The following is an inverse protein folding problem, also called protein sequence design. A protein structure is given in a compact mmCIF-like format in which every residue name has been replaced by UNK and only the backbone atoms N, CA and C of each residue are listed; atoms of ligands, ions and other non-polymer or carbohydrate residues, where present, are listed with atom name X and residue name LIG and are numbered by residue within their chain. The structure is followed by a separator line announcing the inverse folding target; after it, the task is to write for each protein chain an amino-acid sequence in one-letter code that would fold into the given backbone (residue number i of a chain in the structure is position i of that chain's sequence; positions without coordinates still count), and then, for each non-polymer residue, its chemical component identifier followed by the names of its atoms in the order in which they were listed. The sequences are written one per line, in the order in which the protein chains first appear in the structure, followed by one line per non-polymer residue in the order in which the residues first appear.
data_IF_351153773888
#
_entry.id   IF_351153773888
#
_cell.length_a   1.000
_cell.length_b   1.000
_cell.length_c   1.000
_cell.angle_alpha   90.00
_cell.angle_beta   90.00
_cell.angle_gamma   90.00
#
_symmetry.space_group_name_H-M   'P 1'
#
loop_
_entity.id
_entity.type
_entity.pdbx_description
1 polymer ?
#
# COMPACT_ATOMS: atom_id res chain seq x y z
N UNK A 1 3.77 -5.78 35.32
CA UNK A 1 3.58 -5.11 33.87
C UNK A 1 2.76 -3.70 33.91
N UNK A 2 3.56 -3.31 33.07
CA UNK A 2 2.04 -2.52 32.72
C UNK A 2 1.14 -2.55 31.28
N UNK A 3 0.35 -3.40 31.13
CA UNK A 3 -0.39 -3.38 29.74
C UNK A 3 -0.27 -1.95 29.50
N UNK A 4 0.11 -2.22 27.79
CA UNK A 4 0.04 -0.49 26.97
C UNK A 4 -1.07 -1.26 26.08
N UNK A 5 -2.04 -0.55 25.41
CA UNK A 5 -2.44 -0.36 24.49
C UNK A 5 -1.86 -0.57 22.42
N UNK A 6 -2.36 -0.63 21.93
CA UNK A 6 -1.57 -0.54 20.46
C UNK A 6 -2.49 -0.37 19.67
N UNK A 7 -2.75 0.76 18.83
CA UNK A 7 -3.23 0.70 17.87
C UNK A 7 -2.45 1.14 16.55
N UNK A 8 -2.42 0.23 15.95
CA UNK A 8 -1.89 0.48 14.40
C UNK A 8 -3.04 0.58 12.91
N UNK A 9 -2.65 1.43 12.09
CA UNK A 9 -3.45 1.60 11.23
C UNK A 9 -2.21 0.99 9.49
N UNK A 10 -2.72 0.28 9.07
CA UNK A 10 -2.07 -0.63 7.67
C UNK A 10 -2.37 -1.69 6.93
N UNK A 11 -1.71 -2.25 6.56
CA UNK A 11 -2.26 -3.11 5.22
C UNK A 11 -1.54 -4.49 5.84
N UNK A 12 -2.57 -5.55 5.72
CA UNK A 12 -2.22 -6.67 6.52
C UNK A 12 -2.80 -7.68 5.94
N UNK A 13 -1.88 -8.89 6.60
CA UNK A 13 -2.73 -10.67 6.33
C UNK A 13 -3.21 -10.67 7.95
N UNK A 14 -4.48 -11.30 7.84
CA UNK A 14 -5.74 -11.43 8.66
C UNK A 14 -6.35 -13.02 8.69
N UNK A 15 -5.51 -13.66 8.23
CA UNK A 15 -5.62 -15.01 7.68
C UNK A 15 -4.22 -16.16 8.22
N UNK A 16 -3.54 -15.89 8.82
CA UNK A 16 -1.96 -16.35 8.64
C UNK A 16 -2.07 -17.37 9.64
N UNK A 17 -1.13 -18.58 9.62
CA UNK A 17 -1.59 -19.73 10.62
C UNK A 17 -0.07 -20.02 10.33
N UNK A 18 0.41 -20.64 11.97
CA UNK A 18 1.61 -20.76 12.30
C UNK A 18 2.48 -21.30 11.48
N UNK A 19 3.41 -20.81 10.96
CA UNK A 19 4.24 -21.82 9.81
C UNK A 19 3.87 -21.20 8.38
N UNK A 20 2.91 -20.19 7.91
CA UNK A 20 2.47 -19.82 6.84
C UNK A 20 3.40 -19.87 6.22
N UNK A 21 3.18 -20.54 4.66
CA UNK A 21 4.42 -20.92 3.67
C UNK A 21 4.14 -19.53 3.06
N UNK A 22 3.35 -18.28 2.58
CA UNK A 22 3.49 -17.17 2.56
C UNK A 22 4.52 -16.53 2.95
N UNK A 23 5.24 -16.52 4.36
CA UNK A 23 5.51 -15.72 5.18
C UNK A 23 7.08 -16.08 5.41
N UNK A 24 8.34 -15.37 4.95
CA UNK A 24 9.51 -15.49 5.24
C UNK A 24 9.95 -15.42 6.72
N UNK A 25 9.82 -16.63 7.17
CA UNK A 25 10.42 -16.42 8.63
C UNK A 25 11.47 -16.01 9.47
N UNK A 26 12.62 -15.97 7.99
CA UNK A 26 13.99 -15.62 8.64
C UNK A 26 13.86 -13.91 7.99
N UNK A 27 12.95 -13.27 7.28
CA UNK A 27 12.94 -11.95 6.98
C UNK A 27 13.75 -11.25 8.34
N UNK A 28 14.58 -10.33 7.70
CA UNK A 28 15.31 -9.32 8.57
C UNK A 28 14.00 -8.17 9.12
N UNK A 29 13.03 -7.95 8.49
CA UNK A 29 12.26 -7.28 9.09
C UNK A 29 11.42 -7.91 10.55
N UNK A 30 11.89 -9.34 10.52
CA UNK A 30 10.95 -9.89 11.73
C UNK A 30 12.25 -9.83 13.15
N UNK A 31 13.41 -9.66 12.73
CA UNK A 31 14.59 -9.76 13.73
C UNK A 31 14.97 -8.61 14.17
N UNK A 32 14.63 -8.41 15.29
CA UNK A 32 14.83 -7.10 16.14
C UNK A 32 15.97 -6.73 16.35
N UNK A 33 17.04 -7.57 16.20
CA UNK A 33 18.46 -7.45 16.72
C UNK A 33 19.25 -6.83 15.23
N UNK A 34 18.54 -6.83 14.18
CA UNK A 34 19.75 -6.50 12.87
C UNK A 34 18.74 -6.23 11.81
N UNK A 35 17.18 -5.76 12.00
CA UNK A 35 16.79 -4.87 11.26
C UNK A 35 17.20 -3.71 10.61
N UNK A 36 16.92 -3.80 9.08
CA UNK A 36 17.64 -2.66 8.51
C UNK A 36 16.72 -1.15 8.84
N UNK A 37 17.48 -0.29 8.56
CA UNK A 37 17.20 1.55 8.62
C UNK A 37 16.53 1.86 7.95
N UNK A 38 15.71 2.91 8.06
CA UNK A 38 15.07 3.73 7.01
C UNK A 38 15.81 4.30 6.04
N UNK A 39 17.18 4.69 6.06
CA UNK A 39 18.05 5.45 5.48
C UNK A 39 18.59 4.04 4.67
N UNK A 40 18.99 3.03 4.60
CA UNK A 40 19.11 1.95 3.71
C UNK A 40 17.88 1.52 2.99
N UNK A 41 16.64 1.70 3.62
CA UNK A 41 15.47 1.37 2.62
C UNK A 41 15.42 2.65 2.13
N UNK A 42 15.11 3.65 2.32
CA UNK A 42 15.06 5.08 1.30
C UNK A 42 16.11 5.08 0.14
N UNK A 43 17.42 4.53 0.29
CA UNK A 43 18.04 4.75 -0.75
C UNK A 43 18.14 3.37 -1.74
N UNK A 44 17.84 2.31 -1.20
CA UNK A 44 17.36 1.17 -1.80
C UNK A 44 16.58 1.25 -3.23
N UNK A 45 15.77 1.93 -3.30
CA UNK A 45 15.13 2.49 -5.34
C UNK A 45 15.87 3.33 -6.19
N UNK A 46 17.42 3.62 -5.80
CA UNK A 46 18.15 4.13 -6.21
C UNK A 46 19.37 3.52 -6.69
N UNK A 47 19.49 2.16 -5.99
CA UNK A 47 20.09 0.61 -6.70
C UNK A 47 19.21 -0.29 -7.68
N UNK A 48 18.23 0.01 -7.49
CA UNK A 48 17.26 -1.09 -8.46
C UNK A 48 17.12 -0.38 -9.70
N UNK A 49 18.05 -0.84 -10.97
CA UNK A 49 18.50 0.06 -12.37
C UNK A 49 16.80 -0.44 -13.08
N UNK A 50 15.88 0.83 -13.60
CA UNK A 50 15.15 0.53 -14.67
C UNK A 50 13.61 0.26 -14.04
N UNK A 51 13.16 0.53 -12.41
CA UNK A 51 12.33 1.14 -12.03
C UNK A 51 11.84 2.63 -12.17
N UNK A 52 10.90 3.60 -13.00
CA UNK A 52 11.09 5.06 -12.97
C UNK A 52 9.33 4.85 -11.83
N UNK A 53 10.33 5.11 -10.86
CA UNK A 53 9.55 5.19 -9.43
C UNK A 53 8.89 6.46 -9.15
N UNK A 54 7.61 6.27 -9.44
CA UNK A 54 6.61 7.44 -9.08
C UNK A 54 6.53 8.21 -7.71
N UNK A 55 7.26 7.46 -6.88
CA UNK A 55 7.27 7.78 -5.52
C UNK A 55 8.70 8.60 -5.04
N UNK A 56 9.07 9.55 -5.75
CA UNK A 56 10.15 10.13 -5.26
C UNK A 56 9.75 11.12 -3.98
N UNK A 57 8.43 11.27 -3.60
CA UNK A 57 8.04 12.10 -2.55
C UNK A 57 7.87 11.62 -1.03
N UNK A 58 7.39 9.67 -1.27
CA UNK A 58 7.30 9.14 -0.34
C UNK A 58 9.41 8.72 0.05
N UNK A 59 9.66 8.84 -0.98
CA UNK A 59 11.68 8.39 -0.45
C UNK A 59 12.18 9.46 0.45
N UNK A 60 11.54 10.29 0.22
CA UNK A 60 12.37 11.74 0.77
C UNK A 60 11.40 11.94 2.30
N UNK A 61 10.20 11.13 2.37
CA UNK A 61 9.33 11.51 3.63
C UNK A 61 10.00 10.45 4.40
N UNK A 62 10.55 9.33 3.78
CA UNK A 62 11.13 8.10 4.65
C UNK A 62 12.10 8.60 5.53
N UNK A 63 13.43 9.46 4.31
CA UNK A 63 14.65 9.83 4.87
C UNK A 63 14.36 10.71 6.31
N UNK A 64 13.34 11.81 5.86
CA UNK A 64 12.86 12.45 6.84
C UNK A 64 12.72 11.86 8.56
N UNK A 65 11.97 11.06 8.19
CA UNK A 65 11.47 9.85 9.04
C UNK A 65 12.65 9.44 9.79
N UNK A 66 13.76 8.87 9.44
CA UNK A 66 14.78 8.06 9.08
C UNK A 66 15.65 9.47 10.43
N UNK A 67 15.79 10.89 9.83
CA UNK A 67 17.00 11.45 10.09
C UNK A 67 16.13 12.04 11.77
N UNK A 68 14.85 11.90 11.60
CA UNK A 68 13.85 12.64 12.95
C UNK A 68 13.66 11.81 13.85
N UNK A 69 14.06 10.50 13.79
CA UNK A 69 13.89 9.31 14.74
C UNK A 69 15.12 8.32 14.20
N UNK A 70 16.32 8.49 14.50
CA UNK A 70 17.77 7.94 14.06
C UNK A 70 17.39 6.40 15.15
N UNK A 71 16.70 6.45 16.09
CA UNK A 71 16.67 5.20 16.84
C UNK A 71 15.09 3.87 16.41
N UNK A 72 14.71 4.65 15.21
CA UNK A 72 13.97 3.70 14.72
C UNK A 72 14.40 3.05 13.95
N UNK A 73 14.27 1.47 13.68
CA UNK A 73 14.46 0.98 12.69
C UNK A 73 13.16 0.36 12.12
N UNK A 74 13.68 -0.30 10.79
CA UNK A 74 12.38 -0.74 9.53
C UNK A 74 11.46 -1.90 10.18
N UNK A 75 11.65 -2.72 11.10
CA UNK A 75 10.92 -3.73 11.81
C UNK A 75 9.35 -2.94 12.72
N UNK A 76 9.74 -1.56 12.78
CA UNK A 76 8.46 -0.92 13.74
C UNK A 76 7.36 -0.62 12.79
N UNK A 77 7.76 -0.48 11.36
CA UNK A 77 6.76 -0.83 10.18
C UNK A 77 6.21 -2.32 10.47
N UNK A 78 6.84 -3.35 11.19
CA UNK A 78 6.06 -4.93 10.59
C UNK A 78 5.35 -5.29 12.44
N UNK A 79 4.41 -4.73 11.72
CA UNK A 79 3.46 -5.56 13.28
C UNK A 79 2.90 -6.86 12.92
N UNK A 80 3.98 -7.52 13.76
CA UNK A 80 3.82 -9.42 13.57
C UNK A 80 4.14 -9.77 15.08
N UNK A 81 3.30 -10.23 16.27
CA UNK A 81 3.26 -11.01 16.97
C UNK A 81 4.99 -10.14 18.04
N UNK A 82 4.30 -9.03 18.82
CA UNK A 82 4.86 -8.49 19.66
C UNK A 82 4.35 -9.57 20.96
N UNK A 83 4.48 -10.31 21.30
CA UNK A 83 4.53 -11.29 23.00
C UNK A 83 2.56 -11.36 23.13
N UNK A 84 1.73 -10.48 22.67
CA UNK A 84 0.35 -10.67 23.06
C UNK A 84 -0.68 -9.94 21.82
N UNK A 85 -0.35 -9.89 20.61
CA UNK A 85 -0.60 -9.98 19.44
C UNK A 85 -1.52 -11.67 18.71
N UNK A 86 -2.17 -11.29 17.58
CA UNK A 86 -2.72 -12.34 17.18
C UNK A 86 -1.73 -12.76 16.22
N UNK A 87 -1.27 -14.05 16.67
CA UNK A 87 -0.29 -14.83 15.61
C UNK A 87 -1.07 -14.68 14.39
N UNK A 88 -2.34 -14.87 14.04
CA UNK A 88 -3.03 -14.77 12.91
C UNK A 88 -2.97 -13.85 11.85
N UNK A 89 -2.42 -12.69 11.81
CA UNK A 89 -2.04 -11.09 11.99
C UNK A 89 -0.49 -10.78 11.73
N UNK A 90 -0.78 -10.33 10.55
CA UNK A 90 0.27 -9.42 10.05
C UNK A 90 -0.03 -8.05 9.71
N UNK A 91 0.70 -6.57 10.16
CA UNK A 91 0.36 -5.22 9.75
C UNK A 91 1.50 -4.78 8.99
N UNK A 92 1.44 -4.02 7.73
CA UNK A 92 2.66 -3.23 7.38
C UNK A 92 2.04 -1.78 7.43
N UNK A 93 2.74 -1.10 7.94
CA UNK A 93 2.41 0.12 8.09
C UNK A 93 3.53 1.03 7.13
N UNK A 94 2.83 1.66 6.64
CA UNK A 94 3.58 2.43 5.59
C UNK A 94 5.26 3.48 6.08
N UNK A 95 6.37 3.13 5.40
CA UNK A 95 7.38 3.67 6.26
C UNK A 95 7.35 5.53 6.47
N UNK A 96 6.81 6.23 5.08
CA UNK A 96 6.25 7.12 5.62
C UNK A 96 5.29 8.08 7.07
N UNK A 97 4.74 6.71 7.23
CA UNK A 97 3.31 7.14 8.31
C UNK A 97 4.04 5.96 9.69
N UNK A 98 4.74 5.32 9.73
CA UNK A 98 5.21 4.78 10.77
C UNK A 98 4.85 5.52 12.16
N UNK A 99 5.08 6.63 12.28
CA UNK A 99 4.54 7.51 13.55
C UNK A 99 3.25 8.29 13.53
N UNK A 100 2.53 8.41 11.82
CA UNK A 100 1.36 8.56 12.06
C UNK A 100 -0.19 7.93 12.31
N UNK A 101 0.99 6.44 12.52
CA UNK A 101 -0.73 5.23 11.75
C UNK A 101 -0.48 4.34 13.09
N UNK A 102 0.70 4.09 13.66
CA UNK A 102 0.90 3.79 15.55
C UNK A 102 1.35 4.27 16.10
N UNK A 103 0.44 3.87 17.41
CA UNK A 103 0.37 4.61 18.30
C UNK A 103 0.38 3.64 19.63
N UNK A 104 0.99 4.17 20.94
CA UNK A 104 0.42 3.15 21.82
C UNK A 104 0.48 4.44 23.17
N UNK A 105 -0.28 3.47 24.07
CA UNK A 105 -0.67 4.12 25.62
C UNK A 105 -1.65 5.73 25.18
N UNK A 106 -2.67 5.38 24.64
CA UNK A 106 -3.67 6.42 24.73
C UNK A 106 -4.72 6.49 25.61
N UNK A 107 -4.73 7.31 26.31
CA UNK A 107 -5.86 7.87 27.89
C UNK A 107 -7.25 7.43 26.85
N UNK A 108 -7.46 8.05 25.61
CA UNK A 108 -8.75 7.99 25.01
C UNK A 108 -9.07 6.55 24.33
N UNK A 109 -7.68 5.64 23.87
CA UNK A 109 -7.67 4.23 23.61
C UNK A 109 -8.26 3.42 24.83
N UNK A 110 -8.09 3.63 26.17
CA UNK A 110 -8.24 2.75 27.53
C UNK A 110 -9.86 3.05 27.42
N UNK A 111 -10.28 4.27 27.35
CA UNK A 111 -11.98 4.64 27.48
C UNK A 111 -12.88 4.14 26.49
N UNK A 112 -11.67 4.04 25.13
CA UNK A 112 -12.69 3.30 24.26
C UNK A 112 -12.88 1.76 24.48
N UNK A 113 -11.77 1.06 24.78
CA UNK A 113 -11.66 -0.30 25.26
C UNK A 113 -12.31 -0.57 26.46
N UNK A 114 -12.62 -0.06 27.49
CA UNK A 114 -13.22 -0.43 28.50
C UNK A 114 -14.52 0.05 28.73
N UNK A 115 -15.06 1.34 28.02
CA UNK A 115 -16.49 1.83 27.66
C UNK A 115 -16.87 1.64 26.51
N UNK A 116 -16.37 1.08 25.60
CA UNK A 116 -16.61 0.30 24.16
C UNK A 116 -17.47 -1.16 24.21
N UNK A 117 -18.06 -1.12 23.61
CA UNK A 117 -18.13 -3.40 24.00
C UNK A 117 -17.66 -3.75 23.56
N UNK A 118 -15.94 -3.64 23.53
CA UNK A 118 -14.71 -4.41 23.64
C UNK A 118 -14.84 -5.52 24.21
N UNK A 119 -14.50 -7.02 23.90
CA UNK A 119 -14.32 -7.61 25.49
C UNK A 119 -12.78 -7.70 25.55
N UNK A 120 -13.08 -8.16 27.25
CA UNK A 120 -11.65 -8.63 27.62
C UNK A 120 -10.24 -8.34 27.06
N UNK A 121 -9.96 -7.54 26.55
CA UNK A 121 -8.70 -7.10 26.10
C UNK A 121 -8.21 -8.01 24.74
N UNK A 122 -8.80 -8.39 24.27
CA UNK A 122 -8.90 -9.23 22.94
C UNK A 122 -8.27 -8.45 21.94
N UNK A 123 -7.38 -9.09 20.92
CA UNK A 123 -6.65 -8.33 19.87
C UNK A 123 -7.95 -8.29 18.88
N UNK A 124 -8.17 -7.16 18.27
CA UNK A 124 -9.42 -6.31 17.74
C UNK A 124 -8.36 -6.27 16.04
N UNK A 125 -8.90 -7.04 15.21
CA UNK A 125 -8.86 -6.55 13.51
C UNK A 125 -9.69 -6.04 13.18
N UNK A 126 -9.89 -5.04 12.38
CA UNK A 126 -11.29 -4.17 11.42
C UNK A 126 -11.03 -3.86 10.22
N UNK A 127 -11.06 -4.53 9.12
CA UNK A 127 -10.91 -4.44 7.77
C UNK A 127 -11.62 -3.11 7.33
N UNK A 128 -10.55 -2.05 6.57
CA UNK A 128 -11.66 -0.80 6.32
C UNK A 128 -11.98 -0.98 5.10
N UNK A 129 -12.88 -0.40 4.50
CA UNK A 129 -13.83 -0.59 3.75
C UNK A 129 -13.25 0.47 2.91
N UNK A 130 -13.01 1.69 3.17
CA UNK A 130 -12.62 2.48 1.80
C UNK A 130 -11.45 3.34 1.52
N UNK A 131 -9.87 2.17 2.32
CA UNK A 131 -9.01 2.32 2.41
C UNK A 131 -8.07 2.84 3.37
N UNK A 132 -7.36 3.70 3.37
CA UNK A 132 -5.98 4.76 4.76
C UNK A 132 -5.80 5.63 3.96
N UNK A 133 -6.32 7.02 4.11
CA UNK A 133 -5.78 8.41 3.44
C UNK A 133 -4.23 8.52 4.01
N UNK A 134 -3.39 9.04 2.80
CA UNK A 134 -4.34 9.71 1.26
C UNK A 134 -4.57 8.54 0.52
N UNK A 135 -4.58 7.02 0.57
CA UNK A 135 -5.01 6.08 -0.24
C UNK A 135 -6.10 5.65 -0.14
N UNK A 136 -7.24 6.44 -0.02
CA UNK A 136 -8.92 6.08 0.05
C UNK A 136 -9.18 6.17 -1.58
N UNK A 137 -10.51 5.12 -1.36
CA UNK A 137 -10.82 5.46 -2.56
C UNK A 137 -9.90 4.90 -3.87
N UNK A 138 -8.55 4.36 -3.72
CA UNK A 138 -7.33 4.23 -5.12
C UNK A 138 -7.69 2.49 -4.83
N UNK A 139 -7.62 1.83 -6.22
CA UNK A 139 -8.18 0.85 -6.19
C UNK A 139 -7.17 0.10 -7.46
N UNK A 140 -6.44 -1.45 -7.30
CA UNK A 140 -5.71 -1.95 -8.29
C UNK A 140 -6.60 -3.07 -8.27
N UNK A 141 -6.01 -3.79 -9.31
CA UNK A 141 -6.40 -5.05 -10.03
C UNK A 141 -5.63 -6.32 -9.28
N UNK A 142 -6.33 -7.62 -8.33
CA UNK A 142 -6.04 -8.18 -7.54
C UNK A 142 -4.85 -9.21 -8.80
N UNK A 143 -5.00 -9.29 -9.81
CA UNK A 143 -4.64 -10.87 -10.05
C UNK A 143 -3.34 -9.87 -10.81
N UNK A 144 -3.46 -8.95 -11.18
CA UNK A 144 -1.93 -8.09 -11.88
C UNK A 144 -0.81 -7.01 -10.82
N UNK A 145 -1.82 -7.05 -9.99
CA UNK A 145 -1.56 -5.60 -9.26
C UNK A 145 -1.51 -4.28 -9.48
N UNK A 146 -1.95 -3.62 -10.84
CA UNK A 146 -1.81 -2.86 -11.55
C UNK A 146 -2.93 -1.58 -11.20
N UNK A 147 -2.36 -0.72 -10.67
CA UNK A 147 -2.77 0.26 -9.93
C UNK A 147 -3.72 1.23 -11.21
N UNK A 148 -5.42 0.83 -10.92
CA UNK A 148 -6.44 1.54 -11.59
C UNK A 148 -7.26 2.76 -11.72
N UNK A 149 -6.23 3.33 -10.47
CA UNK A 149 -6.73 5.03 -10.03
C UNK A 149 -5.83 6.12 -11.41
N UNK A 150 -4.62 5.50 -11.61
CA UNK A 150 -3.68 6.24 -13.01
C UNK A 150 -4.65 6.46 -14.05
N UNK A 151 -6.00 5.43 -14.36
CA UNK A 151 -6.66 5.63 -15.49
C UNK A 151 -7.67 7.04 -15.21
N UNK A 152 -7.86 7.14 -14.12
CA UNK A 152 -8.76 8.02 -13.35
C UNK A 152 -8.15 9.57 -13.76
N UNK A 153 -6.53 9.29 -13.27
CA UNK A 153 -5.29 10.84 -13.28
C UNK A 153 -5.97 11.41 -14.82
N UNK A 154 -5.54 9.92 -16.17
CA UNK A 154 -5.30 10.42 -17.31
C UNK A 154 -6.80 10.24 -18.00
N UNK A 155 -7.69 10.27 -17.00
CA UNK A 155 -9.26 10.45 -17.81
C UNK A 155 -9.20 12.11 -17.23
N UNK A 156 -9.19 12.41 -16.23
CA UNK A 156 -9.31 14.06 -15.74
C UNK A 156 -8.17 14.79 -16.37
N UNK A 157 -7.12 14.75 -16.86
CA UNK A 157 -5.74 14.95 -17.70
C UNK A 157 -6.86 15.45 -18.83
N UNK A 158 -7.44 14.39 -19.52
CA UNK A 158 -8.24 14.55 -20.64
C UNK A 158 -8.85 15.53 -20.77
N UNK A 159 -9.85 15.93 -19.74
CA UNK A 159 -11.32 15.94 -19.65
C UNK A 159 -10.86 17.83 -19.02
N UNK A 160 -9.56 18.06 -18.82
CA UNK A 160 -8.88 19.57 -17.94
C UNK A 160 -9.21 20.52 -19.15
N UNK A 161 -9.08 20.48 -20.16
CA UNK A 161 -8.54 21.46 -21.11
C UNK A 161 -7.24 21.72 -21.60
N UNK A 162 -6.23 21.58 -21.40
CA UNK A 162 -5.25 21.78 -21.48
C UNK A 162 -4.48 20.53 -21.69
N UNK A 163 -4.53 20.07 -22.62
CA UNK A 163 -3.91 18.69 -23.79
C UNK A 163 -2.63 19.12 -24.38
N UNK A 164 -1.40 19.51 -23.29
CA UNK A 164 -0.09 19.48 -23.89
C UNK A 164 0.35 18.08 -24.50
N UNK A 165 0.96 18.08 -25.48
CA UNK A 165 1.13 16.72 -25.50
C UNK A 165 2.81 15.91 -24.59
N UNK A 166 3.20 16.87 -24.39
CA UNK A 166 4.22 16.28 -23.32
C UNK A 166 3.41 15.90 -21.71
N UNK A 167 2.75 16.93 -21.49
CA UNK A 167 1.53 16.38 -20.05
C UNK A 167 0.78 14.92 -20.77
N UNK A 168 -0.07 14.52 -21.61
CA UNK A 168 -0.25 13.71 -22.56
C UNK A 168 0.71 12.28 -22.41
N UNK A 169 1.71 12.81 -23.04
CA UNK A 169 2.88 11.68 -23.07
C UNK A 169 3.14 11.05 -21.57
N UNK A 170 3.52 12.57 -20.40
CA UNK A 170 4.21 11.78 -19.51
C UNK A 170 2.95 10.90 -18.64
N UNK A 171 1.57 11.11 -19.09
CA UNK A 171 0.27 10.24 -18.45
C UNK A 171 0.19 9.10 -18.62
N UNK A 172 0.48 8.88 -20.31
CA UNK A 172 0.45 7.25 -21.22
C UNK A 172 1.12 6.96 -20.36
N UNK A 173 2.65 7.41 -20.56
CA UNK A 173 4.04 6.78 -20.15
C UNK A 173 3.71 6.28 -18.64
N UNK A 174 2.86 6.75 -17.55
CA UNK A 174 2.87 6.27 -16.53
C UNK A 174 1.46 5.22 -16.17
N UNK A 175 0.53 4.94 -17.57
CA UNK A 175 -0.11 4.07 -17.52
C UNK A 175 0.52 2.87 -18.30
N UNK A 176 1.61 2.91 -19.50
CA UNK A 176 2.20 1.85 -20.19
C UNK A 176 2.61 0.72 -19.43
N UNK A 177 2.86 0.66 -18.16
CA UNK A 177 3.14 -0.64 -17.79
C UNK A 177 1.88 -1.75 -18.29
N UNK A 178 0.92 -1.82 -18.66
CA UNK A 178 -0.05 -2.23 -19.23
C UNK A 178 0.12 -2.92 -20.40
N UNK A 179 0.05 -4.55 -20.82
CA UNK A 179 1.16 -5.44 -21.23
C UNK A 179 0.41 -5.26 -22.62
N UNK A 180 -0.81 -4.42 -23.02
CA UNK A 180 -1.59 -4.03 -24.28
C UNK A 180 -1.68 -2.53 -24.62
N UNK A 181 -0.60 -1.58 -23.57
CA UNK A 181 -1.00 -0.28 -23.78
C UNK A 181 0.24 0.17 -25.12
N UNK A 182 -0.46 -0.03 -26.54
CA UNK A 182 0.67 1.02 -27.57
C UNK A 182 0.31 2.59 -27.16
N UNK A 183 1.60 3.37 -26.41
CA UNK A 183 1.19 4.52 -26.88
C UNK A 183 1.66 5.63 -27.88
N UNK A 184 2.19 4.76 -28.82
CA UNK A 184 2.29 5.41 -29.97
C UNK A 184 1.19 5.51 -31.02
N UNK A 185 0.71 4.60 -31.21
CA UNK A 185 -1.20 4.12 -31.43
C UNK A 185 -1.95 5.16 -30.72
N UNK A 186 -1.80 5.68 -29.12
CA UNK A 186 -2.92 6.55 -28.76
C UNK A 186 -2.29 7.75 -28.40
N UNK A 187 -0.80 7.91 -28.74
CA UNK A 187 -0.76 10.06 -28.90
C UNK A 187 -1.00 10.05 -30.86
N UNK A 188 -0.80 9.11 -31.68
CA UNK A 188 -1.24 9.17 -32.54
C UNK A 188 -2.71 10.13 -32.82
N UNK A 189 -3.81 9.20 -32.01
CA UNK A 189 -4.90 9.85 -31.95
C UNK A 189 -5.46 10.87 -31.36
N UNK A 190 -4.16 11.10 -30.37
CA UNK A 190 -4.59 12.36 -29.41
C UNK A 190 -4.05 13.45 -30.70
N UNK A 191 -3.00 13.74 -31.00
CA UNK A 191 -2.67 14.14 -32.04
C UNK A 191 -3.00 14.80 -32.99
N UNK A 192 -4.15 13.77 -33.75
CA UNK A 192 -5.39 14.27 -35.10
C UNK A 192 -6.39 14.51 -34.60
N UNK A 193 -6.43 15.32 -33.24
CA UNK A 193 -7.59 15.97 -33.14
C UNK A 193 -9.04 15.20 -32.85
N UNK A 194 -8.99 14.01 -32.95
CA UNK A 194 -9.76 13.01 -33.07
C UNK A 194 -10.66 13.01 -31.91
N UNK A 195 -10.51 13.30 -30.63
CA UNK A 195 -10.88 13.21 -29.11
C UNK A 195 -12.05 14.32 -29.36
N UNK A 196 -12.70 14.60 -30.15
CA UNK A 196 -14.09 16.04 -30.02
C UNK A 196 -14.87 15.49 -29.51
N UNK A 197 -14.91 15.15 -27.65
CA UNK A 197 -16.00 15.37 -27.38
C UNK A 197 -17.55 14.19 -27.01
N UNK A 198 -17.20 12.86 -27.99
CA UNK A 198 -18.04 11.85 -28.20
C UNK A 198 -18.01 11.28 -26.24
N UNK A 199 -19.07 10.96 -26.22
CA UNK A 199 -18.78 9.75 -24.96
C UNK A 199 -18.43 8.49 -25.49
N UNK A 200 -16.86 8.45 -25.04
CA UNK A 200 -15.81 7.19 -25.57
C UNK A 200 -17.07 6.02 -25.06
N UNK A 201 -18.06 5.30 -25.83
CA UNK A 201 -18.59 4.57 -25.84
C UNK A 201 -18.22 3.20 -26.15
N UNK A 202 -17.01 3.45 -26.61
CA UNK A 202 -16.32 2.30 -27.62
C UNK A 202 -14.96 1.42 -26.97
N UNK A 203 -14.62 2.14 -25.73
CA UNK A 203 -14.00 1.38 -24.51
C UNK A 203 -14.56 0.65 -24.05
N UNK A 204 -13.99 -0.84 -24.57
CA UNK A 204 -14.36 -2.25 -24.07
C UNK A 204 -13.76 -1.92 -22.27
N UNK A 205 -15.25 -2.81 -21.48
CA UNK A 205 -15.39 -2.10 -19.97
C UNK A 205 -13.86 -2.97 -19.63
N UNK A 206 -13.32 -2.63 -18.32
CA UNK A 206 -11.57 -2.79 -18.37
C UNK A 206 -12.04 -4.38 -17.38
N UNK A 207 -13.53 -5.01 -17.17
CA UNK A 207 -14.01 -6.30 -16.69
C UNK A 207 -14.94 -6.29 -17.65
N UNK A 208 -15.56 -7.14 -18.72
CA UNK A 208 -16.87 -7.81 -19.51
C UNK A 208 -17.43 -7.87 -18.40
N UNK A 209 -17.62 -8.77 -17.24
CA UNK A 209 -18.16 -9.42 -16.35
C UNK A 209 -18.24 -8.60 -14.72
N UNK A 210 -19.11 -8.55 -14.08
CA UNK A 210 -19.47 -7.77 -12.84
C UNK A 210 -18.88 -8.59 -11.63
N UNK A 211 -18.75 -9.83 -11.72
CA UNK A 211 -18.99 -11.02 -10.65
C UNK A 211 -17.23 -10.79 -10.91
N UNK A 212 -16.82 -10.68 -12.14
CA UNK A 212 -15.39 -10.93 -12.45
C UNK A 212 -14.46 -9.50 -11.76
N UNK A 213 -15.26 -8.49 -12.02
CA UNK A 213 -15.05 -7.15 -11.31
C UNK A 213 -14.86 -7.14 -9.89
N UNK A 214 -15.90 -7.26 -9.28
CA UNK A 214 -16.08 -7.57 -7.42
C UNK A 214 -15.09 -8.42 -6.91
N UNK A 215 -14.49 -9.47 -7.77
CA UNK A 215 -13.30 -10.54 -7.32
C UNK A 215 -11.90 -10.14 -7.40
N UNK A 216 -11.66 -9.20 -8.71
CA UNK A 216 -10.48 -8.73 -9.17
C UNK A 216 -10.43 -7.17 -8.59
N UNK A 217 -11.41 -6.25 -7.93
CA UNK A 217 -11.02 -4.97 -7.61
C UNK A 217 -11.08 -5.30 -5.99
N UNK A 218 -9.30 -4.98 -5.66
CA UNK A 218 -8.78 -4.49 -4.56
C UNK A 218 -8.42 -3.53 -4.33
N UNK A 219 -8.28 -2.92 -3.04
CA UNK A 219 -7.87 -1.48 -2.33
C UNK A 219 -6.81 -1.39 -3.10
N UNK A 220 -5.86 -0.25 -2.98
CA UNK A 220 -4.73 -0.10 -3.40
C UNK A 220 -3.69 -0.39 -2.67
N UNK A 221 -3.00 -0.96 -2.50
CA UNK A 221 -1.66 -1.76 -1.48
C UNK A 221 -0.76 -0.48 -1.81
N UNK A 222 -0.28 0.45 -1.22
CA UNK A 222 0.93 1.38 -1.35
C UNK A 222 2.35 0.92 -2.10
N UNK A 223 2.99 2.07 -2.84
CA UNK A 223 4.39 1.50 -3.15
C UNK A 223 5.01 0.90 -1.96
N UNK A 224 4.95 2.13 -1.65
CA UNK A 224 6.25 1.64 -0.11
C UNK A 224 5.63 0.58 0.45
N UNK A 225 4.39 0.49 0.47
CA UNK A 225 4.57 -0.99 1.55
C UNK A 225 4.42 -2.08 0.63
N UNK A 226 4.42 -2.33 -0.81
CA UNK A 226 5.26 -3.32 -1.90
C UNK A 226 6.52 -3.26 -1.07
N UNK A 227 7.18 -2.16 -1.65
CA UNK A 227 8.73 -1.94 -1.34
C UNK A 227 9.01 -2.50 -0.16
N UNK A 228 8.30 -2.39 0.81
CA UNK A 228 9.29 -2.63 1.96
C UNK A 228 8.70 -4.28 2.52
N UNK A 229 7.82 -4.85 1.71
CA UNK A 229 7.86 -6.44 1.88
C UNK A 229 8.82 -6.86 0.76
N UNK A 230 8.75 -6.54 -0.13
CA UNK A 230 9.89 -7.04 -1.16
C UNK A 230 11.54 -6.67 -0.48
N UNK A 231 11.91 -5.23 -0.09
CA UNK A 231 13.24 -5.02 0.48
C UNK A 231 13.58 -5.77 1.66
N UNK A 232 12.51 -5.74 2.46
CA UNK A 232 12.79 -6.90 3.53
C UNK A 232 12.71 -8.45 3.49
N UNK A 233 12.50 -9.02 2.08
CA UNK A 233 12.11 -10.34 1.57
C UNK A 233 11.14 -11.09 2.63
N UNK A 234 10.18 -10.16 2.93
CA UNK A 234 8.96 -10.75 4.04
C UNK A 234 8.43 -11.58 3.48
N UNK A 235 8.09 -11.78 2.57
CA UNK A 235 7.23 -13.34 1.80
C UNK A 235 8.30 -13.78 0.66
N UNK A 236 7.58 -15.29 0.45
CA UNK A 236 8.24 -16.37 0.38
C UNK A 236 7.73 -16.38 -1.47
N UNK A 237 6.55 -15.73 -1.45
CA UNK A 237 5.15 -15.62 -2.65
C UNK A 237 5.77 -13.74 -3.08
N UNK A 238 6.59 -13.43 -4.01
CA UNK A 238 6.23 -11.91 -5.08
C UNK A 238 4.79 -11.18 -5.13
N UNK A 239 4.03 -12.35 -5.19
CA UNK A 239 2.11 -11.57 -5.33
C UNK A 239 1.72 -11.75 -3.54
N UNK A 240 2.48 -12.24 -2.56
CA UNK A 240 1.15 -12.30 -1.63
C UNK A 240 1.24 -10.97 -1.15
N UNK A 241 1.58 -10.01 -1.80
CA UNK A 241 1.30 -8.70 -1.21
C UNK A 241 0.60 -8.16 -1.72
N UNK A 242 -0.56 -8.77 -2.41
CA UNK A 242 -1.66 -8.22 -3.42
C UNK A 242 -2.79 -8.85 -2.34
N UNK A 243 -3.00 -9.66 -1.45
CA UNK A 243 -3.43 -9.94 -0.44
C UNK A 243 -3.65 -9.14 0.65
N UNK A 244 -2.46 -8.20 0.59
CA UNK A 244 -3.24 -7.34 1.49
C UNK A 244 -4.40 -6.54 1.82
N UNK A 245 -4.53 -6.24 2.66
CA UNK A 245 -5.78 -5.23 2.87
C UNK A 245 -5.87 -4.13 4.17
N UNK A 246 -6.22 -3.16 3.43
CA UNK A 246 -6.10 -2.18 4.88
C UNK A 246 -7.16 -2.55 6.08
N UNK A 247 -6.07 -2.22 7.25
CA UNK A 247 -6.93 -2.93 8.47
C UNK A 247 -6.63 -1.67 9.32
N UNK A 248 -7.75 -1.41 10.27
CA UNK A 248 -7.05 -1.05 11.96
C UNK A 248 -6.88 -2.48 13.06
N UNK A 249 -5.98 -2.23 13.54
CA UNK A 249 -5.12 -3.07 14.58
C UNK A 249 -4.95 -2.78 15.91
N UNK A 250 -6.16 -3.74 16.61
CA UNK A 250 -6.17 -3.17 18.27
C UNK A 250 -5.38 -3.93 19.04
N UNK A 251 -3.83 -3.98 19.68
CA UNK A 251 -3.42 -5.44 20.81
C UNK A 251 -3.35 -4.81 21.70
N UNK A 252 -2.66 -5.46 23.08
CA UNK A 252 -1.98 -5.17 23.86
C UNK A 252 -0.81 -5.44 23.99
N UNK A 253 0.13 -5.24 24.89
CA UNK A 253 1.11 -5.25 25.20
C UNK A 253 1.88 -5.30 26.65
#
# INVERSE_FOLDING_TARGET
MSTMICKVLGYGLTDLQHGDDRMNWESPLLDFTAAPTFTEFADHPATVKGREFSWLEPAECVRRMGDAHPHRSLDSCVVHNAESGSESVLVLVPPSRANDWSRSDDTFDYLEAHFGDEPDMEPVVRELRTGITPFDGLWMDRETGAELHKFGMFRRLLQSGDPSPERLLAAARSIAVLPNFDADETLGELAAGTITGKPVTDTEPLFHDADVAEDRLVRLVPAEVRELASFGHLFTDPDTWKSLVPVHYTYWS
#
